data_IF_680229254282
#
_entry.id   IF_680229254282
#
_cell.length_a   1.000
_cell.length_b   1.000
_cell.length_c   1.000
_cell.angle_alpha   90.00
_cell.angle_beta   90.00
_cell.angle_gamma   90.00
#
_symmetry.space_group_name_H-M   'P 1'
#
loop_
_entity.id
_entity.type
_entity.pdbx_description
1 polymer ?
#
# COMPACT_ATOMS: atom_id res chain seq x y z
N UNK A 1 4.80 11.45 -20.15
CA UNK A 1 3.85 12.30 -19.42
C UNK A 1 4.75 12.81 -17.59
N UNK A 2 4.29 13.57 -17.09
CA UNK A 2 4.97 13.76 -15.83
C UNK A 2 4.79 12.92 -14.59
N UNK A 3 5.70 12.85 -13.52
CA UNK A 3 5.81 11.28 -12.69
C UNK A 3 4.21 12.86 -11.53
N UNK A 4 3.66 11.60 -10.85
CA UNK A 4 2.91 12.12 -9.23
C UNK A 4 3.53 12.72 -8.51
N UNK A 5 4.44 13.17 -8.39
CA UNK A 5 5.21 14.27 -7.34
C UNK A 5 5.26 15.49 -7.19
N UNK A 6 5.40 15.74 -5.95
CA UNK A 6 5.60 17.04 -5.43
C UNK A 6 6.59 17.31 -4.63
N UNK A 7 7.53 18.60 -4.90
CA UNK A 7 8.71 18.45 -4.12
C UNK A 7 9.64 16.65 -3.45
N UNK A 8 9.38 15.82 -4.17
CA UNK A 8 10.21 14.44 -3.86
C UNK A 8 9.03 13.43 -3.08
N UNK A 9 7.73 14.49 -2.96
CA UNK A 9 7.17 13.34 -2.09
C UNK A 9 5.92 12.82 -3.20
N UNK A 10 5.41 11.47 -3.41
CA UNK A 10 4.81 10.88 -4.50
C UNK A 10 3.30 11.06 -3.80
N UNK A 11 2.57 11.98 -4.69
CA UNK A 11 0.88 11.86 -4.40
C UNK A 11 0.43 10.64 -3.69
N UNK A 12 0.69 9.47 -4.74
CA UNK A 12 0.01 8.74 -4.30
C UNK A 12 0.52 7.55 -2.54
N UNK A 13 1.75 8.16 -2.48
CA UNK A 13 1.90 7.54 -0.76
C UNK A 13 0.86 8.84 0.04
N UNK A 14 0.98 10.18 -0.22
CA UNK A 14 0.21 10.94 0.94
C UNK A 14 -1.30 10.54 1.08
N UNK A 15 -1.74 10.25 0.00
CA UNK A 15 -2.90 9.89 -0.82
C UNK A 15 -3.74 8.68 0.27
N UNK A 16 -3.26 7.56 0.82
CA UNK A 16 -2.70 6.39 1.40
C UNK A 16 -3.06 6.75 2.46
N UNK A 17 -2.94 7.87 3.12
CA UNK A 17 -3.51 7.99 4.76
C UNK A 17 -5.13 8.09 5.03
N UNK A 18 -5.65 8.72 4.11
CA UNK A 18 -6.69 8.37 4.20
C UNK A 18 -7.82 7.20 4.01
N UNK A 19 -7.75 6.51 2.83
CA UNK A 19 -8.34 5.57 2.97
C UNK A 19 -7.93 4.71 4.18
N UNK A 20 -6.61 4.42 4.60
CA UNK A 20 -6.22 3.51 5.63
C UNK A 20 -6.75 3.93 6.65
N UNK A 21 -6.42 5.35 7.37
CA UNK A 21 -6.94 5.85 8.16
C UNK A 21 -8.81 5.89 8.75
N UNK A 22 -9.51 6.08 7.52
CA UNK A 22 -10.95 5.70 7.40
C UNK A 22 -11.42 4.37 7.31
N UNK A 23 -10.98 3.24 7.14
CA UNK A 23 -10.45 1.90 7.31
C UNK A 23 -10.52 1.37 8.43
N UNK A 24 -10.16 2.05 9.23
CA UNK A 24 -9.48 1.37 10.78
C UNK A 24 -10.03 2.28 11.44
N UNK A 25 -10.69 3.64 10.96
CA UNK A 25 -12.16 3.56 12.11
C UNK A 25 -12.89 3.17 11.67
N UNK A 26 -13.41 2.76 10.40
CA UNK A 26 -14.73 2.10 9.98
C UNK A 26 -14.60 0.50 11.32
N UNK A 27 -13.67 -0.09 11.37
CA UNK A 27 -13.72 -1.21 12.22
C UNK A 27 -13.74 -1.17 13.59
N UNK A 28 -12.89 0.32 14.05
CA UNK A 28 -13.30 0.58 15.14
C UNK A 28 -14.47 1.32 15.71
N UNK A 29 -15.52 1.68 14.97
CA UNK A 29 -16.64 1.83 15.34
C UNK A 29 -17.69 0.59 14.55
N UNK A 30 -17.40 -0.67 14.01
CA UNK A 30 -17.86 -1.77 14.29
C UNK A 30 -18.03 -2.30 15.47
N UNK A 31 -16.81 -2.39 16.24
CA UNK A 31 -16.52 -2.75 17.19
C UNK A 31 -17.11 -2.28 18.39
N UNK A 32 -17.45 -0.55 18.39
CA UNK A 32 -18.05 -0.09 19.41
C UNK A 32 -19.92 -0.43 19.41
N UNK A 33 -20.01 -0.64 17.83
CA UNK A 33 -21.43 -0.86 17.75
C UNK A 33 -21.71 -2.60 18.60
N UNK A 34 -20.89 -3.46 18.28
CA UNK A 34 -20.94 -4.93 18.65
C UNK A 34 -21.23 -4.49 20.50
N UNK A 35 -20.16 -3.80 21.21
CA UNK A 35 -19.68 -3.50 22.89
C UNK A 35 -21.10 -2.90 23.29
N UNK A 36 -21.69 -1.77 22.60
CA UNK A 36 -22.07 -0.81 23.30
C UNK A 36 -23.88 -0.94 22.58
N UNK A 37 -24.28 -1.63 21.85
CA UNK A 37 -25.24 -1.86 21.04
C UNK A 37 -26.14 -0.43 20.25
N UNK A 38 -25.35 0.57 20.12
CA UNK A 38 -26.13 1.64 19.70
C UNK A 38 -25.94 1.81 17.98
N UNK A 39 -26.98 2.17 17.40
CA UNK A 39 -27.00 2.25 16.22
C UNK A 39 -26.29 3.45 15.34
N UNK A 40 -25.47 4.34 16.16
CA UNK A 40 -24.77 5.63 15.78
C UNK A 40 -23.88 5.15 15.05
N UNK A 41 -23.22 3.95 15.66
CA UNK A 41 -21.96 3.35 15.05
C UNK A 41 -22.28 2.43 14.18
N UNK A 42 -22.76 2.07 13.58
CA UNK A 42 -23.45 1.80 12.25
C UNK A 42 -23.12 2.91 11.44
N UNK A 43 -24.00 3.72 11.75
CA UNK A 43 -23.97 5.00 10.21
C UNK A 43 -22.81 5.07 10.22
N UNK A 44 -21.74 5.29 11.36
CA UNK A 44 -20.33 5.98 11.61
C UNK A 44 -19.17 5.25 11.26
N UNK A 45 -19.36 3.90 11.31
CA UNK A 45 -18.92 2.49 10.41
C UNK A 45 -19.12 2.58 8.64
N UNK A 46 -20.33 2.69 8.41
CA UNK A 46 -20.62 3.34 7.29
C UNK A 46 -20.38 4.05 6.25
N UNK A 47 -20.12 5.37 6.94
CA UNK A 47 -19.85 6.86 6.73
C UNK A 47 -18.06 6.90 6.18
N UNK A 48 -17.52 5.87 7.53
CA UNK A 48 -16.17 5.97 7.60
C UNK A 48 -15.64 4.87 5.97
N UNK A 49 -16.43 3.91 5.89
CA UNK A 49 -15.93 3.02 4.72
C UNK A 49 -16.50 3.69 3.52
N UNK A 50 -17.38 4.82 3.29
CA UNK A 50 -17.45 5.38 2.19
C UNK A 50 -16.40 6.35 1.53
N UNK A 51 -15.48 7.19 3.18
CA UNK A 51 -14.95 8.17 2.84
C UNK A 51 -13.11 7.23 2.82
N UNK A 52 -13.18 5.73 3.13
CA UNK A 52 -12.44 4.76 2.83
C UNK A 52 -12.29 4.18 1.33
N UNK A 53 -13.13 4.23 0.32
CA UNK A 53 -13.68 3.72 -1.25
C UNK A 53 -13.62 4.94 -1.61
N UNK A 54 -13.75 6.18 -1.32
CA UNK A 54 -13.75 7.22 -2.17
C UNK A 54 -12.27 7.66 -2.37
N UNK A 55 -11.37 7.73 -0.77
CA UNK A 55 -9.98 8.15 -0.79
C UNK A 55 -9.13 7.09 -2.07
N UNK A 56 -9.58 5.68 -1.55
CA UNK A 56 -8.95 4.56 -1.95
C UNK A 56 -8.97 4.23 -3.53
N UNK A 57 -9.91 4.93 -4.36
CA UNK A 57 -10.41 5.05 -5.55
C UNK A 57 -9.35 6.09 -6.00
N UNK A 58 -8.83 7.63 -5.10
CA UNK A 58 -8.31 8.43 -5.55
C UNK A 58 -6.90 7.91 -5.44
N UNK A 59 -6.75 7.45 -4.56
CA UNK A 59 -5.28 6.58 -4.25
C UNK A 59 -4.39 5.67 -5.25
N UNK A 60 -5.76 4.87 -6.02
CA UNK A 60 -5.69 3.76 -6.73
C UNK A 60 -5.11 3.98 -8.08
N UNK A 61 -6.16 5.61 -8.51
CA UNK A 61 -6.03 6.45 -9.58
C UNK A 61 -4.15 6.82 -10.26
N UNK A 62 -3.89 7.75 -8.71
CA UNK A 62 -2.29 8.06 -8.81
C UNK A 62 -1.40 6.92 -8.59
N UNK A 63 -1.74 5.89 -8.15
CA UNK A 63 -0.63 4.66 -7.87
C UNK A 63 -0.70 4.03 -8.89
N UNK A 64 -1.46 3.82 -10.25
CA UNK A 64 -1.56 3.68 -11.57
C UNK A 64 -0.53 4.47 -12.11
N UNK A 65 -1.45 5.96 -12.17
CA UNK A 65 -0.28 6.98 -13.05
C UNK A 65 1.69 6.61 -12.03
N UNK A 66 1.73 6.50 -11.27
CA UNK A 66 3.31 6.61 -10.50
C UNK A 66 3.62 5.12 -10.84
N UNK A 67 2.85 3.89 -11.23
CA UNK A 67 3.26 2.93 -11.50
C UNK A 67 3.87 3.24 -13.23
N UNK A 68 2.95 3.66 -13.63
CA UNK A 68 3.22 3.69 -15.58
C UNK A 68 5.20 4.00 -15.78
N UNK A 69 5.76 4.72 -14.60
CA UNK A 69 7.24 5.28 -14.40
C UNK A 69 7.78 4.01 -14.49
N UNK A 70 7.62 3.08 -13.84
CA UNK A 70 8.31 1.92 -13.33
C UNK A 70 8.87 1.28 -14.65
N UNK A 71 9.92 1.35 -14.46
CA UNK A 71 11.00 0.44 -15.99
C UNK A 71 10.26 -1.14 -16.41
N UNK A 72 10.28 -1.66 -17.31
CA UNK A 72 9.56 -2.74 -17.33
C UNK A 72 10.46 -4.18 -16.82
N UNK A 73 11.73 -3.94 -17.14
CA UNK A 73 12.93 -4.70 -16.59
C UNK A 73 13.37 -4.57 -14.95
N UNK A 74 12.52 -3.57 -14.31
CA UNK A 74 12.81 -3.31 -12.75
C UNK A 74 11.76 -4.54 -11.95
N UNK A 75 12.59 -5.07 -10.68
CA UNK A 75 12.21 -6.31 -10.27
C UNK A 75 10.61 -5.52 -9.32
N UNK A 76 10.70 -4.18 -9.10
CA UNK A 76 9.80 -3.08 -8.27
C UNK A 76 8.78 -2.97 -9.42
N UNK A 77 8.64 -3.66 -10.45
CA UNK A 77 7.30 -3.86 -11.92
C UNK A 77 6.08 -4.85 -11.45
N UNK A 78 6.70 -6.16 -11.19
CA UNK A 78 6.46 -7.16 -10.58
C UNK A 78 5.73 -7.01 -9.36
N UNK A 79 6.79 -6.44 -7.93
CA UNK A 79 5.66 -6.04 -7.13
C UNK A 79 5.09 -4.88 -6.92
N UNK A 80 4.89 -3.84 -7.62
CA UNK A 80 4.14 -3.09 -7.90
C UNK A 80 2.61 -3.47 -8.80
N UNK A 81 2.98 -4.25 -9.58
CA UNK A 81 1.86 -4.70 -9.78
C UNK A 81 0.58 -5.58 -8.83
N UNK A 82 1.33 -6.70 -8.35
CA UNK A 82 0.84 -7.40 -7.03
C UNK A 82 0.39 -6.27 -6.20
N UNK A 83 1.26 -5.60 -5.79
CA UNK A 83 0.44 -4.48 -5.05
C UNK A 83 -0.85 -3.64 -5.57
N UNK A 84 -1.15 -3.46 -6.43
CA UNK A 84 -2.06 -2.94 -7.34
C UNK A 84 -3.30 -4.01 -7.58
N UNK A 85 -2.85 -5.03 -7.70
CA UNK A 85 -4.36 -6.20 -7.66
C UNK A 85 -4.77 -6.09 -6.58
N UNK A 86 -3.76 -6.50 -5.07
CA UNK A 86 -4.61 -6.60 -4.28
C UNK A 86 -4.77 -5.89 -3.36
N UNK A 87 -4.80 -3.94 -3.68
CA UNK A 87 -5.31 -2.86 -3.52
C UNK A 87 -7.08 -2.75 -3.88
N UNK A 88 -6.74 -3.41 -5.40
CA UNK A 88 -8.13 -3.70 -6.07
C UNK A 88 -8.92 -4.38 -5.57
N UNK A 89 -8.31 -5.57 -5.31
CA UNK A 89 -9.39 -6.78 -4.16
C UNK A 89 -10.05 -5.88 -2.73
N UNK A 90 -9.12 -4.91 -2.24
CA UNK A 90 -9.50 -3.83 -1.13
C UNK A 90 -10.41 -3.27 -1.39
N UNK A 91 -10.55 -2.42 -3.01
CA UNK A 91 -11.77 -1.77 -3.11
C UNK A 91 -12.76 -2.71 -3.64
N UNK A 92 -13.05 -3.77 -3.94
CA UNK A 92 -14.00 -4.81 -3.89
C UNK A 92 -14.65 -5.05 -2.70
N UNK A 93 -14.07 -5.06 -1.57
CA UNK A 93 -14.11 -4.83 -0.30
C UNK A 93 -14.83 -4.05 0.60
N UNK A 94 -14.57 -3.27 0.08
CA UNK A 94 -14.97 -1.83 0.61
C UNK A 94 -16.50 -1.48 -0.18
N UNK A 95 -16.29 -1.64 -1.54
CA UNK A 95 -17.81 -1.47 -1.93
C UNK A 95 -18.39 -2.49 -1.59
N UNK A 96 -18.50 -3.56 -1.43
CA UNK A 96 -19.44 -4.93 -1.36
C UNK A 96 -19.95 -4.42 0.49
N UNK A 97 -18.46 -3.94 1.43
CA UNK A 97 -18.94 -3.43 2.86
C UNK A 97 -20.39 -1.84 3.05
N UNK A 98 -19.87 -1.51 2.20
CA UNK A 98 -20.51 -0.10 2.29
C UNK A 98 -21.97 -0.66 1.20
N UNK A 99 -21.78 -1.22 0.16
CA UNK A 99 -23.29 -1.93 -0.18
C UNK A 99 -24.32 -2.65 0.66
N UNK A 100 -23.28 -3.50 1.37
CA UNK A 100 -23.86 -4.22 2.35
C UNK A 100 -24.54 -3.44 3.38
N UNK A 101 -24.10 -2.43 4.09
CA UNK A 101 -24.79 -1.85 4.95
C UNK A 101 -25.41 -0.04 4.49
N UNK A 102 -25.65 -0.14 3.48
CA UNK A 102 -26.69 1.00 2.65
C UNK A 102 -27.97 0.36 2.85
N UNK A 103 -28.91 1.29 3.33
CA UNK A 103 -30.33 1.48 3.79
C UNK A 103 -30.58 0.54 5.08
N UNK A 104 -29.51 -0.05 5.47
CA UNK A 104 -29.92 -1.02 6.42
C UNK A 104 -29.71 -0.58 8.16
N UNK A 105 -31.04 -0.11 9.16
CA UNK A 105 -30.95 0.69 10.24
C UNK A 105 -30.11 0.00 11.12
N UNK A 106 -29.64 -1.77 10.84
CA UNK A 106 -28.79 -2.18 12.37
C UNK A 106 -27.62 -2.92 11.15
N UNK A 107 -26.87 -3.09 12.03
CA UNK A 107 -24.72 -3.43 11.02
C UNK A 107 -24.73 -4.80 10.65
N UNK A 108 -25.06 -4.91 9.38
CA UNK A 108 -25.27 -6.24 9.16
C UNK A 108 -23.58 -6.53 9.01
N UNK A 109 -23.63 -7.91 10.17
CA UNK A 109 -22.52 -9.15 10.14
C UNK A 109 -21.60 -9.53 8.87
N UNK A 110 -22.09 -9.25 7.25
CA UNK A 110 -21.73 -9.23 6.43
C UNK A 110 -20.97 -8.53 6.00
N UNK A 111 -20.91 -7.00 6.15
CA UNK A 111 -20.66 -5.82 6.48
C UNK A 111 -19.33 -5.18 6.84
N UNK A 112 -19.55 -6.07 8.26
CA UNK A 112 -18.37 -5.48 9.22
C UNK A 112 -16.95 -7.07 8.80
N UNK A 113 -17.32 -8.17 8.10
CA UNK A 113 -16.44 -9.19 7.76
C UNK A 113 -15.95 -8.58 6.52
N UNK A 114 -16.21 -7.94 6.14
CA UNK A 114 -15.53 -7.59 4.70
C UNK A 114 -14.47 -6.27 5.01
N UNK A 115 -15.32 -5.21 5.58
CA UNK A 115 -14.56 -3.89 6.24
C UNK A 115 -13.24 -4.62 6.81
N UNK A 116 -13.16 -5.72 7.78
CA UNK A 116 -12.16 -6.19 8.56
C UNK A 116 -11.24 -7.10 7.48
N UNK A 117 -11.76 -7.90 6.55
CA UNK A 117 -10.72 -8.73 5.72
C UNK A 117 -10.76 -7.21 4.88
N UNK A 118 -10.82 -6.50 4.55
CA UNK A 118 -10.20 -5.63 4.11
C UNK A 118 -8.86 -4.51 4.47
N UNK A 119 -9.22 -4.37 5.78
CA UNK A 119 -8.58 -3.99 6.77
C UNK A 119 -6.68 -5.20 6.64
N UNK A 120 -6.97 -6.27 6.93
CA UNK A 120 -6.12 -7.47 7.07
C UNK A 120 -5.14 -7.24 5.37
N UNK A 121 -5.97 -7.09 4.72
CA UNK A 121 -5.70 -7.53 3.46
C UNK A 121 -4.60 -5.67 3.01
N UNK A 122 -5.08 -5.09 3.58
CA UNK A 122 -4.43 -3.43 3.39
C UNK A 122 -3.52 -3.41 3.95
N UNK A 123 -3.26 -4.27 5.48
CA UNK A 123 -1.80 -4.02 6.03
C UNK A 123 -0.72 -5.23 5.56
N UNK A 124 -1.41 -6.54 4.95
CA UNK A 124 -0.79 -7.12 4.22
C UNK A 124 0.16 -6.44 2.74
N UNK A 125 -0.88 -5.44 1.74
CA UNK A 125 -0.11 -4.27 0.65
C UNK A 125 0.36 -3.50 1.20
N UNK A 126 0.51 -2.76 2.80
CA UNK A 126 1.10 -2.30 2.86
C UNK A 126 2.72 -2.34 3.18
N UNK A 127 2.65 -3.37 3.93
CA UNK A 127 4.04 -4.08 3.64
C UNK A 127 4.73 -4.70 2.43
N UNK A 128 4.26 -5.00 1.35
CA UNK A 128 4.41 -4.83 -0.09
C UNK A 128 4.86 -3.60 -0.51
N UNK A 129 3.87 -2.32 0.04
CA UNK A 129 4.45 -1.19 -0.34
C UNK A 129 5.93 -1.04 0.26
N UNK A 130 5.99 -1.17 1.46
CA UNK A 130 7.14 -0.80 2.29
C UNK A 130 8.53 -1.13 1.77
N UNK A 131 7.95 -2.58 1.07
CA UNK A 131 9.82 -3.11 0.45
C UNK A 131 10.10 -2.55 -0.89
N UNK A 132 8.85 -2.19 -1.57
CA UNK A 132 9.23 -1.34 -2.35
C UNK A 132 9.55 0.27 -2.22
N UNK A 133 9.36 0.58 -1.16
CA UNK A 133 10.34 1.65 -0.67
C UNK A 133 11.67 1.51 -0.27
N UNK A 134 11.45 0.47 0.64
CA UNK A 134 12.52 0.37 1.42
C UNK A 134 13.42 -0.78 1.38
N UNK A 135 13.31 -1.76 0.27
CA UNK A 135 14.27 -2.53 0.21
C UNK A 135 14.62 -2.48 -1.17
N UNK A 136 13.72 -2.07 -2.41
CA UNK A 136 13.55 -1.57 -3.90
C UNK A 136 14.16 0.13 -3.91
N UNK A 137 13.96 0.84 -3.06
CA UNK A 137 14.33 2.40 -3.07
C UNK A 137 13.60 3.20 -3.77
N UNK A 138 12.05 2.54 -4.25
CA UNK A 138 11.85 3.31 -5.12
C UNK A 138 10.89 4.73 -4.84
N UNK A 139 10.81 5.46 -5.61
CA UNK A 139 10.62 6.97 -5.01
C UNK A 139 11.36 7.61 -3.79
N UNK A 140 12.27 7.25 -3.78
CA UNK A 140 13.35 7.72 -3.15
C UNK A 140 14.49 8.06 -3.64
N UNK A 141 15.18 9.54 -3.80
CA UNK A 141 15.88 9.94 -4.83
C UNK A 141 17.74 9.75 -4.25
N UNK A 142 18.13 9.28 -3.02
CA UNK A 142 19.08 8.84 -3.33
C UNK A 142 19.30 7.02 -3.97
N UNK A 143 18.32 6.61 -3.42
CA UNK A 143 18.58 4.89 -4.10
C UNK A 143 17.80 5.18 -5.48
N UNK A 144 16.70 5.97 -6.03
CA UNK A 144 16.07 6.17 -7.61
C UNK A 144 17.67 6.56 -8.51
N UNK A 145 18.57 7.00 -7.69
CA UNK A 145 20.00 7.26 -8.37
C UNK A 145 20.93 6.14 -8.67
N UNK A 146 20.69 5.72 -7.74
CA UNK A 146 21.71 4.69 -7.67
C UNK A 146 21.02 3.10 -8.29
N UNK A 147 20.14 3.05 -8.19
CA UNK A 147 19.30 2.24 -9.19
C UNK A 147 19.76 2.40 -10.52
N UNK A 148 20.09 3.70 -11.15
CA UNK A 148 19.99 3.92 -12.47
C UNK A 148 21.19 4.20 -13.00
N UNK A 149 22.25 4.26 -11.63
CA UNK A 149 23.80 3.95 -11.82
C UNK A 149 24.00 2.16 -11.98
N UNK A 150 23.23 1.26 -11.26
CA UNK A 150 23.04 -0.20 -11.32
C UNK A 150 23.22 -0.27 -12.56
N UNK A 151 21.75 0.20 -13.40
CA UNK A 151 21.18 -0.17 -14.25
C UNK A 151 22.30 -0.09 -15.59
N UNK A 152 23.27 1.44 -15.36
CA UNK A 152 24.13 1.47 -16.05
C UNK A 152 25.56 0.56 -16.30
N UNK A 153 25.76 0.23 -14.87
CA UNK A 153 26.91 -0.53 -14.85
C UNK A 153 26.82 -1.94 -15.09
N UNK A 154 25.36 -2.56 -15.56
CA UNK A 154 25.17 -3.85 -15.81
C UNK A 154 25.33 -3.83 -17.22
N UNK A 155 24.49 -2.88 -17.92
CA UNK A 155 24.94 -2.60 -19.28
C UNK A 155 26.44 -2.82 -19.81
N UNK A 156 26.90 -1.96 -19.09
CA UNK A 156 28.56 -1.68 -19.25
C UNK A 156 29.73 -3.31 -18.37
N UNK A 157 28.39 -3.92 -18.36
CA UNK A 157 29.56 -5.16 -18.25
C UNK A 157 30.16 -5.54 -16.79
N UNK A 158 29.88 -4.36 -15.83
CA UNK A 158 30.32 -4.23 -14.77
C UNK A 158 29.72 -5.06 -13.76
N UNK A 159 29.51 -5.74 -13.64
CA UNK A 159 28.64 -6.89 -12.64
C UNK A 159 29.13 -6.67 -11.15
N UNK A 160 30.36 -7.42 -11.32
CA UNK A 160 31.45 -7.68 -10.10
C UNK A 160 31.21 -6.04 -8.88
N UNK A 161 31.27 -4.93 -9.57
CA UNK A 161 30.98 -3.67 -8.90
C UNK A 161 29.78 -3.75 -7.67
N UNK A 162 28.60 -3.95 -8.97
CA UNK A 162 26.80 -4.38 -8.44
C UNK A 162 27.22 -5.66 -7.26
N UNK A 163 27.72 -6.67 -7.52
CA UNK A 163 27.66 -7.38 -6.23
C UNK A 163 28.31 -7.21 -5.29
N UNK A 164 29.62 -6.71 -5.24
CA UNK A 164 30.28 -6.09 -4.14
C UNK A 164 29.33 -4.99 -3.48
N UNK A 165 28.73 -4.04 -4.27
CA UNK A 165 28.11 -3.30 -3.83
C UNK A 165 26.74 -3.53 -2.75
N UNK A 166 26.12 -4.78 -3.29
CA UNK A 166 24.87 -5.92 -3.20
C UNK A 166 25.34 -6.45 -1.19
N UNK A 167 26.46 -7.06 -1.38
CA UNK A 167 27.19 -7.91 -0.67
C UNK A 167 27.46 -6.70 0.44
N UNK A 168 27.78 -5.88 0.81
CA UNK A 168 28.30 -4.85 1.19
C UNK A 168 26.45 -4.56 1.97
N UNK A 169 25.70 -4.20 1.66
CA UNK A 169 24.27 -3.80 2.02
C UNK A 169 23.85 -4.92 2.45
N UNK A 170 23.87 -5.91 2.28
CA UNK A 170 23.61 -6.92 2.80
C UNK A 170 24.31 -7.56 4.06
N UNK A 171 25.37 -7.27 4.30
CA UNK A 171 26.34 -7.92 5.30
C UNK A 171 26.02 -6.65 6.12
N UNK A 172 25.56 -5.63 6.28
CA UNK A 172 25.01 -4.22 6.81
C UNK A 172 23.93 -4.82 7.50
N UNK A 173 22.92 -4.59 6.74
CA UNK A 173 21.22 -5.60 7.32
C UNK A 173 21.14 -6.45 7.68
N UNK A 174 22.15 -7.90 7.94
CA UNK A 174 22.53 -8.88 9.05
C UNK A 174 23.30 -8.61 9.73
N UNK A 175 23.59 -7.45 10.44
CA UNK A 175 24.60 -6.75 11.64
C UNK A 175 23.77 -6.23 12.17
N UNK A 176 22.98 -5.38 11.35
CA UNK A 176 22.42 -4.05 12.43
C UNK A 176 20.50 -4.44 12.63
N UNK A 177 19.95 -5.88 11.68
CA UNK A 177 18.30 -5.90 12.14
C UNK A 177 18.46 -6.48 13.12
N UNK A 178 16.78 -6.32 13.52
CA UNK A 178 16.42 -6.90 14.92
C UNK A 178 16.33 -8.60 14.59
N UNK A 179 15.78 -8.62 13.18
CA UNK A 179 15.34 -10.10 12.80
C UNK A 179 16.06 -10.06 11.76
N UNK A 180 16.64 -11.38 11.29
CA UNK A 180 17.84 -11.41 10.20
C UNK A 180 17.13 -11.84 9.45
N UNK A 181 17.00 -11.43 7.58
CA UNK A 181 16.20 -11.94 6.33
C UNK A 181 16.33 -12.88 6.51
N UNK A 182 15.44 -14.01 5.98
CA UNK A 182 15.76 -15.54 5.42
C UNK A 182 15.40 -15.33 3.90
N UNK A 183 16.79 -15.58 3.38
CA UNK A 183 17.00 -15.93 1.94
C UNK A 183 15.67 -16.36 1.40
#
# INVERSE_FOLDING_TARGET
MKDPIVRGHPIHAVLTDVPIGALVGAVVFDALGLITRGDQWGFAAQATVGVALVGGIGAALVGLWDYQAVPRDSPTRSMGARHGILNTVVLVLLAASFGLRYGVGMVPALGQVASLLGLALVGYTGWLGSQMVYDQGWRVKPAEYDEQIEASLRQAGNTATIEQAHTTVEQYAREHDLLPHTR
#
